data_IF_057867197019
#
_entry.id   IF_057867197019
#
_cell.length_a   1.000
_cell.length_b   1.000
_cell.length_c   1.000
_cell.angle_alpha   90.00
_cell.angle_beta   90.00
_cell.angle_gamma   90.00
#
_symmetry.space_group_name_H-M   'P 1'
#
loop_
_entity.id
_entity.type
_entity.pdbx_description
1 polymer ?
#
# COMPACT_ATOMS: atom_id res chain seq x y z
N UNK A 1 -7.07 42.20 -6.48
CA UNK A 1 -7.98 41.17 -5.84
C UNK A 1 -6.96 39.37 -5.73
N UNK A 2 -6.09 39.20 -5.03
CA UNK A 2 -5.15 37.98 -5.79
C UNK A 2 -6.05 37.06 -4.79
N UNK A 3 -6.25 37.27 -3.21
CA UNK A 3 -6.90 36.28 -2.65
C UNK A 3 -8.39 35.62 -2.98
N UNK A 4 -8.75 36.15 -4.00
CA UNK A 4 -9.77 35.38 -4.78
C UNK A 4 -8.91 34.17 -5.98
N UNK A 5 -7.58 34.41 -6.53
CA UNK A 5 -7.65 33.70 -7.43
C UNK A 5 -6.06 32.56 -6.78
N UNK A 6 -5.86 32.56 -5.56
CA UNK A 6 -5.70 31.52 -4.78
C UNK A 6 -6.51 30.39 -3.88
N UNK A 7 -7.90 30.77 -3.38
CA UNK A 7 -9.11 29.97 -3.53
C UNK A 7 -9.32 28.80 -4.60
N UNK A 8 -9.38 30.17 -5.75
CA UNK A 8 -9.48 29.37 -6.73
C UNK A 8 -9.34 28.09 -7.63
N UNK A 9 -7.71 28.41 -7.46
CA UNK A 9 -6.26 27.21 -7.34
C UNK A 9 -6.59 26.88 -6.69
N UNK A 10 -6.51 26.47 -5.25
CA UNK A 10 -6.96 25.87 -4.17
C UNK A 10 -8.27 24.27 -4.86
N UNK A 11 -9.10 25.02 -4.85
CA UNK A 11 -9.72 24.20 -5.65
C UNK A 11 -9.78 23.38 -7.01
N UNK A 12 -9.03 23.58 -7.75
CA UNK A 12 -8.40 23.18 -8.92
C UNK A 12 -7.78 21.99 -8.32
N UNK A 13 -6.75 21.96 -7.49
CA UNK A 13 -5.54 21.03 -7.36
C UNK A 13 -6.23 20.26 -6.14
N UNK A 14 -7.01 19.72 -5.92
CA UNK A 14 -8.03 18.91 -5.15
C UNK A 14 -7.56 18.99 -3.60
N UNK A 15 -7.09 20.21 -3.11
CA UNK A 15 -6.84 20.19 -1.86
C UNK A 15 -7.31 20.62 -0.59
N UNK A 16 -8.86 21.29 -1.27
CA UNK A 16 -9.60 21.23 -0.62
C UNK A 16 -11.05 20.25 -1.20
N UNK A 17 -10.98 18.96 -0.15
CA UNK A 17 -11.58 17.90 -0.28
C UNK A 17 -12.89 17.98 0.17
N UNK A 18 -14.03 18.38 -0.74
CA UNK A 18 -15.80 18.56 -0.25
C UNK A 18 -15.72 16.97 0.15
N UNK A 19 -15.62 16.83 1.51
CA UNK A 19 -16.14 15.12 2.08
C UNK A 19 -17.72 15.46 1.95
N UNK A 20 -17.98 14.55 0.98
CA UNK A 20 -19.16 14.26 1.18
C UNK A 20 -19.83 13.25 2.23
N UNK A 21 -19.82 13.76 3.25
CA UNK A 21 -20.29 13.12 4.39
C UNK A 21 -21.49 12.01 3.56
N UNK A 22 -21.33 10.74 3.21
CA UNK A 22 -22.25 9.91 3.08
C UNK A 22 -22.57 9.22 4.49
N UNK A 23 -23.59 9.99 5.20
CA UNK A 23 -24.34 9.22 5.97
C UNK A 23 -25.18 8.30 5.99
N UNK A 24 -24.15 6.90 5.97
CA UNK A 24 -24.46 5.07 6.23
C UNK A 24 -25.57 5.41 7.38
N UNK A 25 -26.76 5.82 7.24
CA UNK A 25 -28.10 5.15 7.74
C UNK A 25 -27.62 3.73 7.93
N UNK A 26 -27.32 3.16 8.49
CA UNK A 26 -27.36 1.58 8.69
C UNK A 26 -28.63 1.74 9.88
N UNK A 27 -29.93 1.93 9.63
CA UNK A 27 -30.80 1.54 10.32
C UNK A 27 -31.16 -0.19 10.08
N UNK A 28 -30.22 -0.69 11.21
CA UNK A 28 -30.90 -1.94 11.14
C UNK A 28 -31.73 -2.06 12.12
N UNK A 29 -32.75 -2.35 11.52
CA UNK A 29 -34.11 -2.25 11.79
C UNK A 29 -34.16 -4.15 12.88
N UNK A 30 -34.27 -3.47 14.21
CA UNK A 30 -34.16 -4.74 14.98
C UNK A 30 -34.31 -3.90 16.52
N UNK A 31 -35.55 -3.01 15.67
CA UNK A 31 -35.84 -2.32 17.60
C UNK A 31 -37.32 -2.33 17.45
N UNK A 32 -37.87 -3.32 17.69
CA UNK A 32 -39.44 -4.38 17.44
C UNK A 32 -39.75 -3.39 19.12
N UNK A 33 -40.71 -2.13 18.99
CA UNK A 33 -41.66 -2.29 20.18
C UNK A 33 -40.97 -2.18 21.73
N UNK A 34 -40.77 -1.13 22.00
CA UNK A 34 -40.58 -0.89 23.18
C UNK A 34 -41.91 0.58 23.42
N UNK A 35 -42.34 0.81 22.89
CA UNK A 35 -43.25 1.86 23.69
C UNK A 35 -42.99 2.15 25.05
N UNK A 36 -42.81 3.66 25.27
CA UNK A 36 -42.63 4.06 26.95
C UNK A 36 -43.95 3.84 27.10
N UNK A 37 -44.33 3.05 27.72
CA UNK A 37 -45.31 3.33 28.52
C UNK A 37 -45.14 4.23 29.58
N UNK A 38 -45.75 5.68 29.16
CA UNK A 38 -45.42 6.58 30.76
C UNK A 38 -45.64 5.76 31.61
N UNK A 39 -44.75 5.60 32.35
CA UNK A 39 -44.43 5.37 33.80
C UNK A 39 -45.20 5.82 35.06
N UNK A 40 -46.32 6.96 34.46
CA UNK A 40 -47.16 7.13 35.84
C UNK A 40 -47.92 5.83 35.97
N UNK A 41 -48.08 5.65 37.53
CA UNK A 41 -49.00 4.60 37.87
C UNK A 41 -50.65 4.79 37.37
N UNK A 42 -51.36 3.99 36.99
CA UNK A 42 -52.70 4.21 36.56
C UNK A 42 -53.15 4.77 37.60
N UNK A 43 -52.53 4.57 39.20
CA UNK A 43 -53.60 5.11 40.12
C UNK A 43 -53.78 6.67 40.11
N UNK A 44 -53.08 7.69 39.00
CA UNK A 44 -53.08 8.77 38.93
C UNK A 44 -54.00 9.66 38.17
N UNK A 45 -54.91 8.27 37.69
CA UNK A 45 -56.24 9.12 36.81
C UNK A 45 -57.23 8.59 38.12
N UNK A 46 -57.24 7.74 38.63
CA UNK A 46 -58.13 7.34 39.87
C UNK A 46 -59.04 8.25 40.97
N UNK A 47 -60.13 8.72 40.53
CA UNK A 47 -61.17 9.58 41.46
C UNK A 47 -60.66 9.33 42.87
N UNK A 48 -59.65 9.85 43.41
CA UNK A 48 -59.62 9.40 45.54
C UNK A 48 -60.93 9.42 45.65
N UNK A 49 -61.89 10.09 45.87
CA UNK A 49 -63.36 10.21 46.44
C UNK A 49 -63.99 9.17 45.97
N UNK A 50 -63.91 8.72 44.71
CA UNK A 50 -64.50 7.44 44.22
C UNK A 50 -65.86 7.97 43.53
N UNK A 51 -66.12 9.39 43.54
CA UNK A 51 -67.43 9.67 42.53
C UNK A 51 -68.08 10.37 44.29
N UNK A 52 -67.96 10.33 45.53
CA UNK A 52 -68.86 10.73 46.57
C UNK A 52 -68.97 12.36 46.23
N UNK A 53 -69.30 13.40 45.83
CA UNK A 53 -69.83 14.41 46.29
C UNK A 53 -70.14 14.32 47.49
N UNK A 54 -69.43 15.53 48.39
CA UNK A 54 -69.73 15.18 50.22
C UNK A 54 -70.09 16.99 50.05
N UNK A 55 -71.31 17.38 49.72
CA UNK A 55 -71.91 18.91 50.30
C UNK A 55 -72.56 19.05 51.36
N UNK A 56 -71.55 19.63 52.23
CA UNK A 56 -72.24 19.54 53.55
C UNK A 56 -72.85 20.89 54.01
N UNK A 57 -74.40 20.67 54.16
CA UNK A 57 -74.99 22.05 54.54
C UNK A 57 -75.50 22.10 55.74
N UNK A 58 -75.49 22.84 56.38
CA UNK A 58 -75.29 23.37 57.71
C UNK A 58 -76.14 24.27 58.41
N UNK A 59 -77.35 23.80 59.37
CA UNK A 59 -78.15 24.69 59.29
C UNK A 59 -78.01 25.28 61.00
N UNK A 60 -77.74 26.37 60.96
CA UNK A 60 -77.77 27.40 62.23
C UNK A 60 -79.08 27.89 63.18
N UNK A 61 -80.42 27.22 63.06
CA UNK A 61 -81.15 27.40 63.36
C UNK A 61 -81.80 26.42 64.03
N UNK A 62 -81.22 25.21 64.51
CA UNK A 62 -81.93 24.19 64.93
C UNK A 62 -80.91 23.85 66.27
N UNK A 63 -81.77 23.69 67.86
CA UNK A 63 -81.00 23.38 68.78
C UNK A 63 -80.49 22.14 69.13
N UNK A 64 -81.21 21.09 68.21
CA UNK A 64 -81.01 19.61 68.12
C UNK A 64 -79.37 19.28 67.68
N UNK A 65 -78.89 18.54 68.03
CA UNK A 65 -77.07 18.66 68.01
C UNK A 65 -77.15 17.75 66.81
N UNK A 66 -77.94 17.06 66.66
CA UNK A 66 -78.09 16.09 65.51
C UNK A 66 -78.58 16.46 64.26
N UNK A 67 -79.54 17.34 64.04
CA UNK A 67 -80.01 17.95 62.63
C UNK A 67 -79.17 19.12 62.28
N UNK A 68 -77.69 19.43 62.63
CA UNK A 68 -77.31 20.89 62.09
C UNK A 68 -76.73 20.51 61.21
N UNK A 69 -76.00 19.48 60.92
CA UNK A 69 -74.83 18.65 59.51
C UNK A 69 -76.26 17.61 58.63
N UNK A 70 -76.53 17.76 57.59
CA UNK A 70 -77.65 17.00 56.50
C UNK A 70 -76.45 15.62 56.35
N UNK A 71 -75.10 15.28 56.99
CA UNK A 71 -74.51 13.93 56.87
C UNK A 71 -73.96 13.44 58.14
N UNK A 72 -73.27 12.51 58.40
CA UNK A 72 -73.18 11.74 59.37
C UNK A 72 -71.59 11.88 59.35
N UNK A 73 -71.18 13.08 60.05
CA UNK A 73 -69.65 13.41 59.92
C UNK A 73 -68.88 12.08 60.32
N UNK A 74 -69.32 11.49 61.25
CA UNK A 74 -68.18 10.52 61.70
C UNK A 74 -68.29 9.07 61.27
N UNK A 75 -69.36 9.06 60.41
CA UNK A 75 -69.40 7.20 59.87
C UNK A 75 -69.59 7.85 58.28
N UNK A 76 -69.36 8.73 57.83
CA UNK A 76 -69.38 9.11 56.05
C UNK A 76 -68.08 9.69 55.71
N UNK A 77 -68.23 10.74 56.87
CA UNK A 77 -67.30 11.76 56.02
C UNK A 77 -65.66 11.57 56.19
N UNK A 78 -66.04 10.85 58.14
CA UNK A 78 -64.24 10.33 58.43
C UNK A 78 -63.62 9.33 57.58
N UNK A 79 -64.41 8.08 57.30
CA UNK A 79 -63.99 7.08 56.54
C UNK A 79 -63.80 7.39 55.24
N UNK A 80 -64.66 7.97 54.46
CA UNK A 80 -64.39 8.64 52.95
C UNK A 80 -62.97 9.79 52.94
N UNK A 81 -62.65 10.60 53.49
CA UNK A 81 -61.66 11.63 53.99
C UNK A 81 -60.56 10.55 53.94
N UNK A 82 -60.69 9.54 55.33
CA UNK A 82 -59.42 8.17 55.28
C UNK A 82 -59.12 7.52 54.05
N UNK A 83 -60.28 7.03 53.35
CA UNK A 83 -60.25 6.32 51.81
C UNK A 83 -58.99 7.40 50.85
N UNK A 84 -59.49 8.80 51.32
CA UNK A 84 -58.78 9.35 50.05
C UNK A 84 -57.27 9.86 50.12
N UNK A 85 -57.07 10.20 51.74
CA UNK A 85 -55.87 9.93 52.69
C UNK A 85 -54.99 8.90 52.16
N UNK A 86 -55.34 7.48 52.16
CA UNK A 86 -54.85 6.31 52.17
C UNK A 86 -54.78 5.90 50.11
N UNK A 87 -55.53 6.61 49.80
CA UNK A 87 -55.27 6.93 48.27
C UNK A 87 -54.37 7.56 47.88
N UNK A 88 -54.36 8.38 48.29
CA UNK A 88 -53.33 9.98 47.98
C UNK A 88 -51.55 9.54 48.95
N UNK A 89 -52.08 8.54 49.85
CA UNK A 89 -50.63 8.21 49.95
C UNK A 89 -50.12 6.93 49.42
N UNK A 90 -51.22 5.99 48.68
CA UNK A 90 -50.70 4.75 48.01
C UNK A 90 -49.91 5.60 46.56
N UNK A 91 -50.71 6.48 46.24
CA UNK A 91 -50.46 7.29 44.35
C UNK A 91 -48.86 7.67 45.36
N UNK A 92 -49.09 8.02 45.85
CA UNK A 92 -47.22 9.04 46.53
C UNK A 92 -46.12 7.85 46.36
N UNK A 93 -46.66 6.71 46.99
CA UNK A 93 -45.88 5.54 47.56
C UNK A 93 -45.24 5.09 46.26
N UNK A 94 -46.05 4.98 45.44
CA UNK A 94 -46.44 4.35 43.56
C UNK A 94 -45.63 4.94 43.03
N UNK A 95 -45.47 6.56 42.82
CA UNK A 95 -45.00 7.78 42.39
C UNK A 95 -43.49 7.30 42.88
N UNK A 96 -43.09 7.92 44.21
CA UNK A 96 -42.21 7.49 44.57
C UNK A 96 -40.95 6.28 44.01
N UNK A 97 -42.00 4.96 44.12
CA UNK A 97 -41.07 3.95 43.59
C UNK A 97 -40.94 3.61 42.27
N UNK A 98 -41.88 4.38 41.01
CA UNK A 98 -41.50 5.10 39.67
C UNK A 98 -39.87 6.05 39.61
N UNK A 99 -39.83 6.60 40.51
CA UNK A 99 -38.76 7.90 40.67
C UNK A 99 -37.74 6.69 41.15
N UNK A 100 -37.70 5.81 41.66
CA UNK A 100 -37.03 5.22 41.97
C UNK A 100 -36.19 4.25 40.91
N UNK A 101 -37.17 3.30 40.30
CA UNK A 101 -37.13 2.73 39.07
C UNK A 101 -36.19 3.48 38.11
N UNK A 102 -36.86 4.67 37.88
CA UNK A 102 -36.37 5.49 36.53
C UNK A 102 -34.55 5.72 37.72
N UNK A 103 -34.23 5.91 38.31
CA UNK A 103 -33.13 6.65 38.60
C UNK A 103 -32.24 5.29 38.76
N UNK A 104 -32.45 3.95 38.97
CA UNK A 104 -31.98 3.12 38.92
C UNK A 104 -31.58 2.97 37.29
N UNK A 105 -32.45 2.89 36.44
CA UNK A 105 -32.36 2.46 34.79
C UNK A 105 -31.33 3.81 34.66
N UNK A 106 -31.87 5.24 34.68
CA UNK A 106 -31.18 6.06 34.49
C UNK A 106 -28.91 5.67 34.83
N UNK A 107 -28.70 5.43 35.84
CA UNK A 107 -27.52 4.46 36.21
C UNK A 107 -26.92 3.83 35.55
N UNK A 108 -28.19 2.57 35.85
CA UNK A 108 -27.50 1.32 34.66
C UNK A 108 -27.32 1.92 33.06
N UNK A 109 -28.19 2.85 32.80
CA UNK A 109 -27.65 3.53 31.43
C UNK A 109 -26.51 4.07 31.36
N UNK A 110 -25.86 5.03 32.37
CA UNK A 110 -24.97 5.74 32.51
C UNK A 110 -24.11 4.87 32.47
N UNK A 111 -23.71 3.90 33.67
CA UNK A 111 -22.59 2.75 33.37
C UNK A 111 -22.11 2.17 31.94
N UNK A 112 -23.52 1.93 31.17
CA UNK A 112 -23.32 1.13 30.13
C UNK A 112 -22.78 1.85 28.92
N UNK A 113 -23.62 3.08 29.35
CA UNK A 113 -22.99 4.45 28.08
C UNK A 113 -20.92 5.02 28.26
N UNK A 114 -20.57 4.55 29.28
CA UNK A 114 -19.29 4.83 30.30
C UNK A 114 -18.57 3.74 29.32
N UNK A 115 -19.32 2.53 29.67
CA UNK A 115 -18.55 0.92 29.56
C UNK A 115 -18.17 1.14 27.31
N UNK A 116 -19.41 1.79 27.18
CA UNK A 116 -19.26 1.63 25.50
C UNK A 116 -18.32 2.69 25.13
N UNK A 117 -18.40 3.89 26.35
CA UNK A 117 -17.01 4.90 25.65
C UNK A 117 -15.87 4.34 25.42
N UNK A 118 -15.65 3.85 26.52
CA UNK A 118 -14.39 3.21 26.72
C UNK A 118 -13.96 2.39 25.99
N UNK A 119 -14.55 1.16 25.47
CA UNK A 119 -14.86 0.07 24.82
C UNK A 119 -14.08 0.71 23.39
N UNK A 120 -14.45 2.13 22.74
CA UNK A 120 -14.82 2.69 21.74
C UNK A 120 -13.70 3.86 21.76
N UNK A 121 -13.14 3.90 22.48
CA UNK A 121 -11.78 5.06 22.90
C UNK A 121 -10.50 3.92 23.11
N UNK A 122 -11.13 2.75 23.09
CA UNK A 122 -9.33 1.70 23.21
C UNK A 122 -9.61 1.06 21.57
N UNK A 123 -10.43 1.03 20.81
CA UNK A 123 -10.77 0.72 18.96
C UNK A 123 -10.43 2.10 18.66
N UNK A 124 -10.48 3.05 19.02
CA UNK A 124 -10.15 4.26 18.48
C UNK A 124 -8.46 4.40 18.31
N UNK A 125 -7.89 3.96 19.49
CA UNK A 125 -6.61 3.90 19.91
C UNK A 125 -5.80 2.61 19.07
N UNK A 126 -6.32 1.50 19.08
CA UNK A 126 -6.04 0.21 18.19
C UNK A 126 -5.93 0.69 16.79
N UNK A 127 -6.82 1.43 15.70
CA UNK A 127 -6.79 1.89 14.36
C UNK A 127 -6.20 2.91 14.19
N UNK A 128 -5.93 3.77 15.58
CA UNK A 128 -4.84 4.81 15.05
C UNK A 128 -3.13 4.35 14.91
N UNK A 129 -2.90 3.34 16.07
CA UNK A 129 -1.71 2.22 16.09
C UNK A 129 -1.36 1.02 14.78
N UNK A 130 -2.75 0.72 14.29
CA UNK A 130 -2.68 -0.19 13.27
C UNK A 130 -2.27 0.74 11.87
N UNK A 131 -3.34 1.98 11.84
CA UNK A 131 -2.72 2.87 10.35
C UNK A 131 -1.01 3.41 10.06
N UNK A 132 -0.91 3.82 11.47
CA UNK A 132 0.16 4.71 11.60
C UNK A 132 1.08 3.58 11.55
N UNK A 133 1.13 1.94 11.96
CA UNK A 133 2.19 0.79 11.10
C UNK A 133 2.02 0.66 9.59
N UNK A 134 0.86 0.71 9.41
CA UNK A 134 0.51 0.26 8.17
C UNK A 134 0.99 1.24 6.97
N UNK A 135 1.18 2.39 7.29
CA UNK A 135 1.99 3.89 6.48
C UNK A 135 3.81 3.64 6.78
N UNK A 136 3.95 3.73 7.58
CA UNK A 136 5.40 2.92 8.45
C UNK A 136 6.25 1.89 7.20
N UNK A 137 4.75 0.49 7.10
CA UNK A 137 5.44 -0.30 6.33
C UNK A 137 5.21 0.12 4.57
N UNK A 138 4.05 0.78 4.45
CA UNK A 138 4.25 0.90 2.86
C UNK A 138 5.00 2.37 2.11
N UNK A 139 5.73 2.81 3.55
CA UNK A 139 6.95 3.88 3.06
C UNK A 139 8.06 2.87 3.43
N UNK A 140 8.33 2.03 3.86
CA UNK A 140 9.54 1.24 4.50
C UNK A 140 9.36 0.46 2.51
N UNK A 141 8.39 0.00 2.07
CA UNK A 141 8.20 -0.73 0.81
C UNK A 141 8.11 -0.37 -0.32
N UNK A 142 7.80 1.49 -0.35
CA UNK A 142 8.15 1.92 -1.26
C UNK A 142 9.70 2.73 -1.33
N UNK A 143 10.54 2.12 -0.01
CA UNK A 143 12.02 2.47 -0.06
C UNK A 143 12.69 1.62 -0.75
N UNK A 144 12.40 0.36 -0.63
CA UNK A 144 12.58 -1.10 -0.69
C UNK A 144 12.45 -0.82 -2.52
N UNK A 145 11.00 -1.01 -3.14
CA UNK A 145 11.33 -1.30 -4.07
C UNK A 145 11.92 0.32 -5.39
N UNK A 146 12.58 1.72 -4.89
CA UNK A 146 13.15 2.28 -5.58
C UNK A 146 14.45 1.90 -4.86
N UNK A 147 15.13 1.06 -4.25
CA UNK A 147 16.22 1.00 -4.60
C UNK A 147 16.41 -0.92 -4.80
N UNK A 148 15.35 -1.26 -5.05
CA UNK A 148 15.69 -2.14 -5.91
C UNK A 148 15.98 -2.02 -7.50
N UNK A 149 14.72 -0.55 -7.87
CA UNK A 149 14.61 -0.50 -8.90
C UNK A 149 15.79 0.27 -9.77
N UNK A 150 16.76 1.25 -8.86
CA UNK A 150 17.92 1.47 -8.69
C UNK A 150 18.81 0.44 -9.67
N UNK A 151 19.20 -0.78 -8.34
CA UNK A 151 19.53 -1.73 -8.91
C UNK A 151 19.44 -2.53 -9.96
N UNK A 152 18.45 -2.55 -10.39
CA UNK A 152 18.25 -3.01 -11.81
C UNK A 152 18.74 -2.71 -12.79
N UNK A 153 18.35 -1.06 -12.92
CA UNK A 153 19.06 -0.02 -13.80
C UNK A 153 20.53 -0.20 -13.83
N UNK A 154 21.01 -0.16 -12.73
CA UNK A 154 22.65 -0.19 -12.53
C UNK A 154 23.08 -1.73 -13.20
N UNK A 155 22.31 -2.73 -12.97
CA UNK A 155 22.76 -3.99 -13.85
C UNK A 155 22.63 -4.12 -14.87
N UNK A 156 21.74 -3.50 -15.20
CA UNK A 156 21.06 -3.32 -16.98
C UNK A 156 22.34 -2.71 -17.46
N UNK A 157 22.88 -1.19 -16.87
CA UNK A 157 23.89 -0.56 -17.42
C UNK A 157 25.17 -1.25 -17.81
N UNK A 158 25.93 -1.74 -16.58
CA UNK A 158 26.88 -3.08 -16.12
C UNK A 158 26.55 -4.27 -17.29
N UNK A 159 25.51 -5.06 -17.93
CA UNK A 159 25.49 -5.83 -18.73
C UNK A 159 25.67 -5.01 -19.99
N UNK A 160 25.27 -3.79 -20.24
CA UNK A 160 24.94 -3.28 -21.70
C UNK A 160 26.58 -2.59 -21.80
N UNK A 161 27.14 -2.46 -20.58
CA UNK A 161 28.86 -1.83 -20.94
C UNK A 161 29.60 -2.96 -21.56
N UNK A 162 29.67 -4.23 -20.94
CA UNK A 162 29.98 -5.61 -20.89
C UNK A 162 30.34 -6.10 -22.06
N UNK A 163 29.09 -5.88 -22.78
CA UNK A 163 28.32 -5.97 -24.24
C UNK A 163 29.01 -5.17 -24.91
N UNK A 164 29.34 -4.54 -24.71
CA UNK A 164 30.15 -3.08 -25.98
C UNK A 164 31.62 -3.51 -25.78
N UNK A 165 32.37 -4.01 -24.31
CA UNK A 165 33.44 -3.89 -24.26
C UNK A 165 33.88 -5.39 -25.25
N UNK A 166 33.17 -6.28 -24.88
CA UNK A 166 33.50 -7.56 -25.49
C UNK A 166 33.13 -7.72 -26.84
N UNK A 167 32.44 -6.84 -27.50
CA UNK A 167 32.21 -6.86 -28.83
C UNK A 167 33.28 -6.15 -29.40
N UNK A 168 33.60 -4.88 -28.66
CA UNK A 168 35.16 -4.40 -29.15
C UNK A 168 36.35 -5.27 -29.05
N UNK A 169 36.49 -5.89 -27.73
CA UNK A 169 37.36 -6.82 -27.81
C UNK A 169 37.87 -8.09 -28.73
N UNK A 170 36.51 -8.50 -29.22
CA UNK A 170 36.17 -9.12 -30.68
C UNK A 170 36.75 -9.08 -31.77
N UNK A 171 36.37 -7.56 -31.75
CA UNK A 171 36.64 -7.10 -33.26
C UNK A 171 38.16 -6.59 -33.03
N UNK A 172 38.99 -6.25 -31.78
CA UNK A 172 40.28 -5.90 -31.99
C UNK A 172 41.17 -7.26 -32.11
N UNK A 173 40.33 -8.17 -31.49
CA UNK A 173 41.09 -9.51 -31.30
C UNK A 173 41.20 -9.91 -33.39
N UNK A 174 40.17 -9.67 -33.80
CA UNK A 174 39.82 -10.12 -35.14
C UNK A 174 41.08 -9.39 -36.00
N UNK A 175 40.61 -7.69 -35.50
CA UNK A 175 42.15 -7.24 -36.36
C UNK A 175 43.62 -7.46 -36.06
N UNK A 176 44.13 -7.98 -34.95
CA UNK A 176 45.07 -8.75 -35.01
C UNK A 176 45.57 -9.79 -35.42
N UNK A 177 44.48 -10.65 -35.42
CA UNK A 177 44.60 -11.68 -36.30
C UNK A 177 45.44 -11.77 -37.86
N UNK A 178 44.13 -11.19 -38.69
CA UNK A 178 44.08 -10.44 -39.99
C UNK A 178 45.39 -10.14 -39.85
N UNK A 179 45.99 -8.54 -39.12
CA UNK A 179 47.30 -8.46 -39.55
C UNK A 179 48.34 -9.36 -39.26
N UNK A 180 48.18 -10.09 -38.33
CA UNK A 180 49.49 -11.05 -38.51
C UNK A 180 49.47 -12.26 -39.87
N UNK A 181 48.67 -12.76 -40.05
CA UNK A 181 48.02 -13.61 -41.12
C UNK A 181 48.83 -12.23 -42.58
N UNK A 182 48.26 -11.19 -42.47
CA UNK A 182 48.72 -10.26 -43.95
C UNK A 182 50.73 -10.60 -43.44
N UNK A 183 51.40 -10.25 -42.28
CA UNK A 183 52.08 -10.15 -42.03
C UNK A 183 53.10 -11.32 -42.49
N UNK A 184 52.06 -12.44 -41.99
CA UNK A 184 52.93 -14.01 -42.08
C UNK A 184 52.97 -13.59 -43.66
N UNK A 185 51.91 -14.19 -44.48
CA UNK A 185 51.60 -14.00 -46.05
C UNK A 185 52.86 -13.18 -46.66
N UNK A 186 53.19 -11.99 -46.32
CA UNK A 186 54.27 -10.68 -46.51
C UNK A 186 55.61 -11.58 -46.66
N UNK A 187 56.09 -11.87 -45.30
CA UNK A 187 57.44 -13.02 -44.96
C UNK A 187 57.60 -13.83 -45.76
N UNK A 188 56.42 -14.89 -45.56
CA UNK A 188 56.31 -16.39 -46.92
C UNK A 188 56.66 -16.01 -48.33
N UNK A 189 55.97 -14.75 -48.85
CA UNK A 189 55.89 -14.50 -50.17
C UNK A 189 57.81 -13.78 -50.32
N UNK A 190 58.06 -12.84 -49.52
CA UNK A 190 59.89 -12.35 -49.59
C UNK A 190 60.61 -13.27 -49.58
N UNK A 191 60.54 -14.65 -48.78
CA UNK A 191 61.02 -15.85 -48.76
C UNK A 191 61.16 -16.84 -49.93
N UNK A 192 59.54 -16.78 -51.02
CA UNK A 192 59.76 -17.27 -51.89
C UNK A 192 60.37 -16.92 -53.01
N UNK A 193 60.33 -15.29 -53.02
CA UNK A 193 61.37 -14.55 -54.04
C UNK A 193 62.82 -14.81 -53.76
N UNK A 194 63.13 -14.51 -52.85
CA UNK A 194 64.33 -14.62 -52.75
C UNK A 194 65.43 -15.98 -52.89
N UNK A 195 64.30 -17.54 -52.67
CA UNK A 195 64.44 -18.68 -52.59
C UNK A 195 64.43 -18.63 -54.47
N UNK A 196 63.54 -17.89 -55.11
CA UNK A 196 63.73 -17.47 -56.40
C UNK A 196 65.10 -16.98 -56.75
N UNK A 197 65.44 -16.02 -56.56
CA UNK A 197 66.31 -15.40 -57.13
C UNK A 197 68.00 -16.13 -56.40
N UNK A 198 67.79 -16.67 -55.54
CA UNK A 198 68.74 -17.67 -55.52
C UNK A 198 69.17 -19.12 -56.06
N UNK A 199 67.76 -19.65 -56.49
CA UNK A 199 67.86 -21.00 -57.65
C UNK A 199 68.26 -20.32 -58.99
N UNK A 200 68.33 -18.85 -59.58
CA UNK A 200 68.57 -18.24 -60.25
C UNK A 200 70.20 -18.26 -60.48
N UNK A 201 70.72 -17.58 -59.70
CA UNK A 201 71.87 -17.56 -59.18
C UNK A 201 72.24 -18.55 -59.57
N UNK A 202 71.95 -19.87 -58.74
CA UNK A 202 72.35 -21.08 -58.95
C UNK A 202 72.68 -21.79 -60.42
N UNK A 203 71.28 -21.42 -61.16
CA UNK A 203 71.45 -21.77 -62.57
C UNK A 203 72.33 -21.54 -63.35
N UNK A 204 72.72 -20.07 -63.37
CA UNK A 204 73.48 -19.47 -64.05
C UNK A 204 74.89 -19.82 -63.64
N UNK A 205 75.04 -19.89 -62.55
CA UNK A 205 76.73 -20.00 -62.04
C UNK A 205 76.80 -21.76 -62.73
N UNK A 206 75.87 -23.05 -62.41
CA UNK A 206 76.00 -24.24 -63.17
C UNK A 206 75.92 -24.25 -64.67
N UNK A 207 75.34 -23.06 -65.91
CA UNK A 207 75.79 -22.77 -66.74
C UNK A 207 77.19 -22.54 -66.64
N UNK A 208 77.38 -21.69 -66.81
CA UNK A 208 79.15 -20.92 -66.29
C UNK A 208 80.34 -21.69 -66.43
N UNK A 209 79.88 -23.17 -65.58
CA UNK A 209 80.28 -24.01 -64.65
C UNK A 209 80.50 -25.09 -66.36
N UNK A 210 78.96 -25.50 -66.58
CA UNK A 210 78.60 -26.19 -68.16
C UNK A 210 79.68 -25.65 -69.25
N UNK A 211 79.76 -24.43 -69.30
CA UNK A 211 80.16 -23.82 -70.36
C UNK A 211 82.40 -23.99 -70.34
N UNK A 212 82.39 -24.24 -68.94
CA UNK A 212 84.14 -23.60 -69.06
C UNK A 212 84.13 -25.10 -68.94
N UNK A 213 83.63 -26.25 -68.75
CA UNK A 213 83.92 -27.39 -68.54
C UNK A 213 84.04 -28.29 -70.20
N UNK A 214 82.99 -27.68 -71.18
CA UNK A 214 83.19 -27.47 -72.38
C UNK A 214 84.04 -27.07 -73.63
N UNK A 215 84.74 -26.14 -72.83
CA UNK A 215 85.78 -25.16 -73.61
C UNK A 215 86.46 -25.76 -73.68
N UNK A 216 87.19 -25.92 -71.88
CA UNK A 216 88.07 -27.32 -71.14
C UNK A 216 88.38 -28.71 -72.45
N UNK A 217 87.22 -29.00 -72.59
CA UNK A 217 87.29 -30.62 -72.93
C UNK A 217 87.46 -30.14 -74.14
N UNK A 218 87.19 -29.23 -75.43
CA UNK A 218 87.57 -28.55 -76.61
C UNK A 218 89.00 -28.60 -76.75
N UNK A 219 89.52 -28.14 -75.52
CA UNK A 219 90.90 -27.55 -76.06
C UNK A 219 91.65 -28.88 -76.04
N UNK A 220 91.45 -29.53 -75.04
CA UNK A 220 92.54 -30.41 -74.40
C UNK A 220 91.68 -31.76 -75.43
N UNK A 221 90.46 -31.94 -76.24
CA UNK A 221 90.68 -32.30 -77.90
C UNK A 221 91.20 -31.82 -79.31
N UNK A 222 91.49 -30.82 -79.52
CA UNK A 222 92.66 -29.93 -79.76
C UNK A 222 93.83 -30.35 -80.04
N UNK A 223 94.52 -30.06 -78.49
CA UNK A 223 95.52 -30.57 -78.32
C UNK A 223 95.91 -32.14 -78.34
N UNK A 224 95.17 -32.97 -78.36
CA UNK A 224 95.00 -34.48 -78.81
C UNK A 224 95.25 -34.59 -80.25
N UNK A 225 94.67 -33.76 -80.95
CA UNK A 225 94.12 -34.06 -82.59
C UNK A 225 96.25 -33.41 -82.97
N UNK A 226 96.46 -32.18 -82.59
CA UNK A 226 97.74 -31.79 -82.76
C UNK A 226 98.85 -32.69 -82.30
N UNK A 227 98.96 -33.27 -80.88
CA UNK A 227 99.47 -34.70 -80.63
C UNK A 227 99.41 -35.76 -81.94
N UNK A 228 98.16 -36.19 -82.50
CA UNK A 228 97.96 -37.28 -83.27
C UNK A 228 98.44 -36.82 -84.63
N UNK A 229 98.43 -35.73 -84.83
CA UNK A 229 99.07 -35.22 -86.14
C UNK A 229 100.63 -34.98 -86.42
N UNK A 230 101.26 -34.43 -85.15
CA UNK A 230 103.01 -34.63 -84.84
C UNK A 230 103.36 -35.91 -85.06
N UNK A 231 102.67 -36.71 -84.66
CA UNK A 231 103.14 -38.04 -84.45
C UNK A 231 102.89 -38.46 -85.82
N UNK A 232 102.48 -38.35 -86.70
CA UNK A 232 102.40 -39.17 -88.17
C UNK A 232 102.96 -38.41 -89.03
N UNK A 233 103.68 -37.33 -88.75
CA UNK A 233 104.83 -36.01 -89.71
C UNK A 233 106.27 -37.02 -89.39
#
# INVERSE_FOLDING_TARGET
SQAQEYTSKALKLGLIGTRKFKMVQQVDADSAEATPESGLPKSATDDPLGGTDIELTINTRTDDRKQISSVDLRRDVRPALQRACDAFASQLFATQNSVLELREKIDQLSESRMEQQERVDEVEKQVKRHNQRYLELRDTIAAEGRASTAKVEQLEADIAAMRRETSQGELQSRAAVAHAEAEWESVQRGCRLRRGEINEDIMTILEDVVQMKSHAEMRVRELQQLVENDAMN
#
